data_IF_940083828941
#
_entry.id   IF_940083828941
#
_cell.length_a   1.000
_cell.length_b   1.000
_cell.length_c   1.000
_cell.angle_alpha   90.00
_cell.angle_beta   90.00
_cell.angle_gamma   90.00
#
_symmetry.space_group_name_H-M   'P 1'
#
loop_
_entity.id
_entity.type
_entity.pdbx_description
1 polymer ?
#
# COMPACT_ATOMS: atom_id res chain seq x y z
N UNK A 1 9.87 -23.06 23.11
CA UNK A 1 8.88 -22.38 22.98
C UNK A 1 9.08 -22.07 21.37
N UNK A 2 7.76 -21.03 20.97
CA UNK A 2 8.52 -20.86 19.18
C UNK A 2 7.73 -19.85 19.18
N UNK A 3 7.48 -18.48 18.07
CA UNK A 3 7.64 -16.92 18.15
C UNK A 3 7.82 -16.87 16.25
N UNK A 4 6.44 -16.47 16.04
CA UNK A 4 6.38 -16.28 14.74
C UNK A 4 6.47 -14.42 14.32
N UNK A 5 7.74 -13.85 13.49
CA UNK A 5 7.64 -12.79 13.26
C UNK A 5 6.35 -12.22 11.81
N UNK A 6 6.40 -11.23 12.08
CA UNK A 6 5.54 -10.82 10.75
C UNK A 6 6.66 -9.01 10.01
N UNK A 7 7.45 -9.67 9.09
CA UNK A 7 8.55 -8.20 9.16
C UNK A 7 8.37 -7.43 7.63
N UNK A 8 7.98 -6.27 7.44
CA UNK A 8 7.50 -5.63 6.49
C UNK A 8 8.94 -4.85 5.83
N UNK A 9 9.55 -5.10 5.17
CA UNK A 9 10.63 -4.95 4.37
C UNK A 9 10.69 -3.83 3.78
N UNK A 10 11.44 -2.82 3.89
CA UNK A 10 11.34 -1.40 3.11
C UNK A 10 11.66 -1.86 1.63
N UNK A 11 11.32 -0.78 0.45
CA UNK A 11 11.95 -1.37 -0.78
C UNK A 11 13.73 -1.01 -1.13
N UNK A 12 14.28 -0.23 -0.18
CA UNK A 12 15.89 -0.22 -0.53
C UNK A 12 16.28 -1.28 0.05
N UNK A 13 15.86 -2.11 0.84
CA UNK A 13 16.14 -3.45 1.32
C UNK A 13 15.98 -4.83 1.36
N UNK A 14 16.59 -5.72 1.60
CA UNK A 14 16.30 -6.83 0.68
C UNK A 14 15.73 -7.82 1.74
N UNK A 15 14.80 -8.83 1.74
CA UNK A 15 14.63 -9.61 2.65
C UNK A 15 15.71 -10.93 3.22
N UNK A 16 16.67 -11.11 2.66
CA UNK A 16 18.18 -11.21 3.08
C UNK A 16 18.85 -10.71 4.08
N UNK A 17 18.97 -9.05 3.35
CA UNK A 17 19.78 -8.55 4.73
C UNK A 17 19.05 -8.31 5.57
N UNK A 18 17.47 -8.18 5.96
CA UNK A 18 16.92 -8.15 7.26
C UNK A 18 17.13 -10.00 7.76
N UNK A 19 17.15 -10.41 7.07
CA UNK A 19 17.04 -12.08 7.82
C UNK A 19 18.91 -12.46 8.29
N UNK A 20 19.34 -11.65 7.46
CA UNK A 20 21.28 -11.82 7.92
C UNK A 20 21.70 -11.11 9.42
N UNK A 21 20.39 -10.06 9.06
CA UNK A 21 20.56 -8.87 10.45
C UNK A 21 20.40 -9.32 11.84
N UNK A 22 19.05 -10.58 11.51
CA UNK A 22 18.66 -10.67 13.02
C UNK A 22 19.09 -11.85 13.26
N UNK A 23 19.71 -12.91 12.31
CA UNK A 23 20.87 -13.98 12.97
C UNK A 23 22.21 -13.41 13.33
N UNK A 24 22.37 -12.39 12.80
CA UNK A 24 23.83 -12.15 13.42
C UNK A 24 23.28 -11.52 15.01
N UNK A 25 22.09 -11.05 15.73
CA UNK A 25 21.59 -10.20 16.76
C UNK A 25 21.36 -11.62 17.81
N UNK A 26 20.62 -12.78 17.45
CA UNK A 26 20.55 -14.03 18.05
C UNK A 26 21.48 -14.08 18.71
N UNK A 27 21.03 -14.01 20.51
CA UNK A 27 22.19 -14.66 20.90
C UNK A 27 22.79 -15.66 20.92
N UNK A 28 23.39 -16.08 21.96
CA UNK A 28 24.36 -17.55 22.03
C UNK A 28 23.45 -18.77 22.28
N UNK A 29 22.73 -19.57 21.54
CA UNK A 29 21.79 -20.45 22.41
C UNK A 29 21.40 -21.42 21.53
N UNK A 30 20.38 -22.53 21.85
CA UNK A 30 19.80 -23.48 20.74
C UNK A 30 18.71 -22.47 20.36
N UNK A 31 18.94 -21.46 19.13
CA UNK A 31 18.05 -20.83 18.67
C UNK A 31 18.16 -21.19 17.33
N UNK A 32 17.48 -21.61 16.77
CA UNK A 32 16.60 -21.65 14.89
C UNK A 32 16.04 -20.11 14.71
N UNK A 33 16.36 -20.53 13.17
CA UNK A 33 15.75 -19.19 12.56
C UNK A 33 15.21 -20.11 11.30
N UNK A 34 13.72 -19.80 10.74
CA UNK A 34 12.92 -20.09 9.72
C UNK A 34 12.55 -19.68 8.93
N UNK A 35 12.75 -19.13 7.78
CA UNK A 35 12.02 -18.21 7.01
C UNK A 35 10.39 -18.97 5.98
N UNK A 36 9.29 -18.07 6.69
CA UNK A 36 8.33 -19.26 6.57
C UNK A 36 8.02 -18.72 5.20
N UNK A 37 8.42 -17.25 4.59
CA UNK A 37 7.54 -16.54 3.22
C UNK A 37 8.54 -15.50 3.28
N UNK A 38 8.70 -15.06 2.49
CA UNK A 38 9.07 -13.95 1.93
C UNK A 38 8.72 -12.80 0.49
N UNK A 39 8.65 -11.85 0.88
CA UNK A 39 7.68 -11.15 -0.11
C UNK A 39 8.67 -9.89 -0.72
N UNK A 40 9.28 -9.92 -1.41
CA UNK A 40 9.92 -8.37 -2.31
C UNK A 40 8.92 -7.31 -1.87
N UNK A 41 9.72 -6.30 -1.22
CA UNK A 41 9.07 -4.58 -1.77
C UNK A 41 8.93 -4.68 -3.18
N UNK A 42 8.15 -3.61 -3.27
CA UNK A 42 8.11 -3.37 -4.89
C UNK A 42 7.38 -2.05 -4.68
N UNK A 43 7.77 -1.08 -5.51
CA UNK A 43 6.85 0.25 -5.91
C UNK A 43 7.00 0.53 -7.44
N UNK A 44 6.13 1.60 -7.70
CA UNK A 44 5.85 2.43 -8.70
C UNK A 44 6.70 3.53 -8.74
N UNK A 45 7.12 4.15 -9.80
CA UNK A 45 7.70 5.61 -10.04
C UNK A 45 6.22 6.46 -9.73
N UNK A 46 6.60 7.74 -9.22
CA UNK A 46 5.83 8.84 -9.62
C UNK A 46 5.93 10.02 -10.37
N UNK A 47 7.01 9.82 -11.25
CA UNK A 47 7.14 10.46 -12.56
C UNK A 47 6.44 9.72 -13.80
N UNK A 48 4.97 9.59 -13.59
CA UNK A 48 4.37 8.87 -14.67
C UNK A 48 2.98 10.38 -15.07
N UNK A 49 2.38 9.90 -16.09
CA UNK A 49 1.23 10.61 -16.70
C UNK A 49 0.20 10.33 -15.90
N UNK A 50 -0.01 8.77 -15.53
CA UNK A 50 -0.98 7.79 -14.44
C UNK A 50 -1.21 8.85 -12.87
N UNK A 51 0.36 8.80 -12.06
CA UNK A 51 0.63 9.73 -11.34
C UNK A 51 -0.31 11.02 -11.26
N UNK A 52 0.43 11.57 -12.19
CA UNK A 52 -0.13 12.96 -11.89
C UNK A 52 -1.75 13.00 -12.47
N UNK A 53 -2.60 12.46 -13.08
CA UNK A 53 -3.79 12.02 -13.27
C UNK A 53 -4.45 12.24 -11.97
N UNK A 54 -3.61 10.83 -11.09
CA UNK A 54 -4.39 10.79 -9.67
C UNK A 54 -4.18 11.99 -9.03
N UNK A 55 -3.19 12.97 -8.92
CA UNK A 55 -3.31 13.88 -8.69
C UNK A 55 -3.72 15.28 -8.52
N UNK A 56 -4.06 15.53 -9.93
CA UNK A 56 -4.87 16.51 -10.52
C UNK A 56 -6.50 15.89 -10.32
N UNK A 57 -6.77 14.75 -10.15
CA UNK A 57 -8.08 14.66 -10.32
C UNK A 57 -8.40 14.99 -8.30
N UNK A 58 -7.74 14.04 -7.51
CA UNK A 58 -7.65 14.60 -6.12
C UNK A 58 -7.42 16.29 -6.08
N UNK A 59 -6.83 17.14 -6.79
CA UNK A 59 -6.92 18.66 -6.34
C UNK A 59 -8.19 19.07 -7.29
N UNK A 60 -8.62 18.23 -7.84
CA UNK A 60 -10.41 18.92 -8.52
C UNK A 60 -11.36 18.69 -7.39
N UNK A 61 -11.13 17.19 -6.68
CA UNK A 61 -12.53 17.03 -6.01
C UNK A 61 -11.87 17.60 -4.53
N UNK A 62 -11.06 17.76 -3.98
CA UNK A 62 -10.41 18.13 -2.73
C UNK A 62 -9.10 19.38 -2.92
N UNK A 63 -9.84 20.56 -3.29
CA UNK A 63 -8.49 21.61 -3.57
C UNK A 63 -7.97 22.15 -2.06
N UNK A 64 -8.75 21.70 -1.02
CA UNK A 64 -7.62 22.21 0.28
C UNK A 64 -7.05 20.74 1.02
N UNK A 65 -6.90 19.84 0.22
CA UNK A 65 -6.20 18.36 0.03
C UNK A 65 -4.75 18.50 -0.23
N UNK A 66 -3.58 18.12 0.71
CA UNK A 66 -2.07 17.78 0.21
C UNK A 66 -2.55 16.43 -0.64
N UNK A 67 -1.81 16.25 -2.29
CA UNK A 67 -1.46 15.14 -2.33
C UNK A 67 0.03 14.46 -2.37
N UNK A 68 0.05 13.69 -1.76
CA UNK A 68 1.52 12.86 -1.45
C UNK A 68 1.57 11.71 -1.60
N UNK A 69 2.77 11.06 -1.70
CA UNK A 69 3.23 9.85 -2.20
C UNK A 69 3.38 8.86 -0.85
N UNK A 70 2.84 7.66 -0.86
CA UNK A 70 2.80 7.02 0.34
C UNK A 70 3.22 5.78 0.35
N UNK A 71 3.54 5.06 1.21
CA UNK A 71 4.06 3.52 1.01
C UNK A 71 2.66 2.82 2.11
N UNK A 72 2.58 1.81 1.60
CA UNK A 72 1.09 1.14 2.11
C UNK A 72 2.18 -0.09 3.04
N UNK A 73 2.04 -0.12 4.11
CA UNK A 73 2.62 -1.63 5.20
C UNK A 73 1.96 -2.94 4.52
N UNK A 74 0.66 -2.93 4.05
CA UNK A 74 -0.01 -4.13 3.70
C UNK A 74 0.18 -4.52 2.56
N UNK A 75 -0.26 -5.64 2.35
CA UNK A 75 -0.01 -6.27 0.72
C UNK A 75 -1.20 -6.04 0.08
N UNK A 76 -1.01 -5.71 -1.61
CA UNK A 76 -2.00 -5.88 -2.49
C UNK A 76 -1.52 -6.48 -3.59
N UNK A 77 -2.48 -6.81 -4.27
CA UNK A 77 -2.40 -7.16 -5.97
C UNK A 77 -1.08 -6.63 -6.84
N UNK A 78 -1.21 -5.13 -6.94
CA UNK A 78 -0.31 -4.16 -7.16
C UNK A 78 1.52 -5.47 -7.20
N UNK A 79 1.78 -5.67 -6.14
CA UNK A 79 3.11 -6.25 -6.74
C UNK A 79 3.17 -7.21 -7.44
N UNK A 80 1.84 -7.90 -7.92
CA UNK A 80 2.31 -9.07 -8.69
C UNK A 80 1.92 -8.49 -9.83
N UNK A 81 1.38 -7.19 -10.31
CA UNK A 81 0.97 -6.75 -11.72
C UNK A 81 2.60 -5.64 -12.03
N UNK A 82 3.14 -5.21 -10.69
CA UNK A 82 4.48 -4.99 -11.24
C UNK A 82 5.35 -5.46 -11.49
N UNK A 83 5.48 -6.96 -11.21
CA UNK A 83 6.26 -8.00 -11.57
C UNK A 83 6.10 -8.24 -13.17
N UNK A 84 4.95 -8.03 -13.68
CA UNK A 84 4.83 -8.27 -14.83
C UNK A 84 5.14 -6.79 -15.65
N UNK A 85 5.65 -6.00 -15.12
CA UNK A 85 6.10 -4.62 -15.84
C UNK A 85 5.02 -3.42 -15.38
N UNK A 86 4.14 -3.56 -15.08
CA UNK A 86 2.64 -2.19 -14.97
C UNK A 86 3.14 -1.68 -14.22
N UNK A 87 3.12 -0.50 -14.16
CA UNK A 87 2.79 1.05 -13.30
C UNK A 87 1.42 0.58 -12.63
N UNK A 88 1.47 0.40 -11.01
CA UNK A 88 0.28 0.34 -10.11
C UNK A 88 0.56 1.35 -8.92
N UNK A 89 -0.85 2.18 -8.32
CA UNK A 89 -1.15 2.87 -7.51
C UNK A 89 -1.88 2.30 -6.94
N UNK A 90 -2.28 2.24 -5.28
CA UNK A 90 -3.08 2.08 -4.69
C UNK A 90 -4.09 3.03 -4.98
N UNK A 91 -5.37 2.89 -4.59
CA UNK A 91 -6.14 3.86 -4.64
C UNK A 91 -7.80 3.09 -4.08
N UNK A 92 -8.01 4.26 -2.55
CA UNK A 92 -9.43 3.33 -1.95
C UNK A 92 -10.36 4.38 -2.43
N UNK A 93 -11.27 3.96 -3.15
CA UNK A 93 -12.68 4.80 -3.15
C UNK A 93 -13.73 5.46 -2.12
N UNK A 94 -13.30 5.53 -1.47
CA UNK A 94 -13.83 5.98 -0.30
C UNK A 94 -13.18 7.40 0.43
N UNK A 95 -13.74 8.39 1.24
CA UNK A 95 -13.31 9.09 2.69
C UNK A 95 -13.61 7.82 3.19
N UNK A 96 -11.71 7.79 4.40
CA UNK A 96 -11.28 7.55 5.73
C UNK A 96 -11.20 8.22 6.50
N UNK A 97 -11.99 8.45 7.66
CA UNK A 97 -11.74 8.97 9.25
C UNK A 97 -10.62 8.41 9.87
N UNK A 98 -9.65 9.18 10.72
CA UNK A 98 -9.24 7.79 11.35
C UNK A 98 -9.68 7.25 12.25
N UNK A 99 -11.13 7.14 12.62
CA UNK A 99 -12.02 6.58 13.25
C UNK A 99 -12.05 5.28 12.59
N UNK A 100 -12.23 5.02 11.03
CA UNK A 100 -12.68 4.02 10.01
C UNK A 100 -11.27 3.43 9.83
N UNK A 101 -10.11 3.67 10.27
CA UNK A 101 -8.91 3.10 9.85
C UNK A 101 -8.70 1.74 10.99
N UNK A 102 -9.11 1.70 12.32
CA UNK A 102 -9.52 0.55 12.96
C UNK A 102 -10.46 0.00 13.07
N UNK A 103 -11.63 -0.12 12.05
CA UNK A 103 -12.35 -0.56 11.64
C UNK A 103 -12.13 -1.29 10.10
N UNK A 104 -11.31 -0.99 9.68
CA UNK A 104 -10.75 -2.03 8.60
C UNK A 104 -10.16 -3.15 8.79
N UNK A 105 -10.73 -4.75 8.35
CA UNK A 105 -10.89 -5.70 8.82
C UNK A 105 -11.16 -5.56 10.30
N UNK A 106 -11.77 -4.95 10.94
CA UNK A 106 -11.94 -5.10 12.42
C UNK A 106 -13.58 -5.33 12.46
N UNK A 107 -13.95 -5.18 14.06
CA UNK A 107 -15.45 -5.40 14.31
C UNK A 107 -16.39 -3.83 13.52
N UNK A 108 -17.66 -4.75 13.04
CA UNK A 108 -18.29 -3.73 12.38
C UNK A 108 -17.56 -2.55 11.06
N UNK A 109 -16.97 -3.46 10.58
CA UNK A 109 -16.31 -2.50 9.18
C UNK A 109 -17.27 -2.36 8.76
N UNK A 110 -17.72 -0.65 8.06
CA UNK A 110 -18.52 -0.32 7.59
C UNK A 110 -17.82 1.65 6.76
N UNK A 111 -18.54 1.82 5.65
CA UNK A 111 -18.34 3.09 5.09
C UNK A 111 -20.10 3.58 5.25
N UNK A 112 -19.96 4.95 5.31
CA UNK A 112 -21.08 6.08 5.05
C UNK A 112 -21.47 5.96 3.59
N UNK A 113 -22.23 6.32 3.34
CA UNK A 113 -23.06 5.76 1.91
C UNK A 113 -22.33 7.27 1.23
N UNK A 114 -22.59 8.56 1.63
CA UNK A 114 -22.35 9.45 1.53
C UNK A 114 -20.35 9.58 1.30
N UNK A 115 -19.77 8.97 1.55
CA UNK A 115 -18.15 8.88 1.44
C UNK A 115 -17.90 7.45 0.07
N UNK A 116 -18.56 6.57 -0.11
CA UNK A 116 -18.84 5.17 -0.99
C UNK A 116 -19.49 6.53 -2.41
N UNK A 117 -19.67 7.25 -2.24
CA UNK A 117 -20.39 8.13 -3.47
C UNK A 117 -19.69 8.82 -3.86
N UNK A 118 -19.14 9.82 -3.34
CA UNK A 118 -18.37 10.62 -3.65
C UNK A 118 -16.46 9.57 -3.94
N UNK A 119 -16.68 8.63 -3.68
CA UNK A 119 -15.07 8.16 -3.71
C UNK A 119 -15.27 7.31 -5.40
N UNK A 120 -16.71 7.12 -5.49
CA UNK A 120 -17.02 6.57 -6.67
C UNK A 120 -16.69 7.88 -8.15
N UNK A 121 -17.46 8.96 -7.51
CA UNK A 121 -17.17 9.52 -8.66
C UNK A 121 -16.22 10.04 -8.70
N UNK A 122 -15.02 9.94 -8.01
CA UNK A 122 -13.34 10.26 -7.82
C UNK A 122 -12.72 9.06 -8.85
N UNK A 123 -13.17 8.18 -8.44
CA UNK A 123 -12.67 6.82 -9.35
C UNK A 123 -13.04 6.89 -11.02
N UNK A 124 -14.28 7.29 -11.18
CA UNK A 124 -15.03 7.13 -12.32
C UNK A 124 -13.95 8.23 -13.64
N UNK A 125 -13.80 9.73 -12.43
CA UNK A 125 -12.76 10.63 -13.47
C UNK A 125 -11.80 10.25 -13.75
N UNK A 126 -10.59 9.96 -12.49
CA UNK A 126 -9.51 8.86 -12.95
C UNK A 126 -10.00 8.37 -14.03
N UNK A 127 -10.85 7.77 -14.36
CA UNK A 127 -10.84 6.53 -15.38
C UNK A 127 -10.93 7.45 -16.56
N UNK A 128 -11.65 7.79 -16.68
CA UNK A 128 -12.31 8.60 -17.83
C UNK A 128 -10.98 9.45 -18.32
N UNK A 129 -10.49 10.02 -16.97
CA UNK A 129 -8.94 10.82 -17.62
C UNK A 129 -8.07 9.82 -18.59
N UNK A 130 -7.62 8.57 -17.70
CA UNK A 130 -6.96 7.76 -18.40
C UNK A 130 -7.56 7.05 -19.48
N UNK A 131 -8.38 7.10 -19.89
CA UNK A 131 -9.08 6.92 -21.15
C UNK A 131 -8.46 7.84 -22.72
N UNK A 132 -8.60 9.23 -22.08
CA UNK A 132 -8.30 10.24 -22.84
C UNK A 132 -6.97 10.95 -23.16
N UNK A 133 -6.03 10.05 -22.78
CA UNK A 133 -4.73 10.72 -22.01
C UNK A 133 -4.12 9.46 -23.04
#
# INVERSE_FOLDING_TARGET
AEAVLDIRVLPDRSAEEVVSEIRQNLPSGPFSLEVIQSIEASLSPVETDFFQCLKETAEKFFPQALFLPGIFPGFTDSRCFRRLGMTCYGWIPAMIDSEDIGRIHGVDERIRISDLVTGIRVLWEIIQRLETS
#
